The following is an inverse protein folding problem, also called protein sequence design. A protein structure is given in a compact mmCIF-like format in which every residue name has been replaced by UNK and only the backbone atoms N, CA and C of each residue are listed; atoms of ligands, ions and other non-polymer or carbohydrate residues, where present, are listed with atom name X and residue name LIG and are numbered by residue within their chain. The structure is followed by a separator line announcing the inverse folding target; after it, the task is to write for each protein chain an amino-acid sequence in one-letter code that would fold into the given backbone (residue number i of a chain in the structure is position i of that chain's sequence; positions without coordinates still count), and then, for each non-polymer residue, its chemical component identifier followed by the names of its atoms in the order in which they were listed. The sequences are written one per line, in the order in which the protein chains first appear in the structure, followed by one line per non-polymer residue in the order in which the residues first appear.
data_IF_409683247391
#
_entry.id   IF_409683247391
#
_cell.length_a   1.000
_cell.length_b   1.000
_cell.length_c   1.000
_cell.angle_alpha   90.00
_cell.angle_beta   90.00
_cell.angle_gamma   90.00
#
_symmetry.space_group_name_H-M   'P 1'
#
loop_
_entity.id
_entity.type
_entity.pdbx_description
1 polymer ?
#
# COMPACT_ATOMS: atom_id res chain seq x y z
N UNK A 1 0.78 -25.61 -5.69
CA UNK A 1 0.52 -25.81 -7.52
C UNK A 1 2.35 -25.75 -8.21
N UNK A 2 2.07 -26.35 -9.17
CA UNK A 2 3.37 -26.24 -9.82
C UNK A 2 3.62 -24.64 -10.88
N UNK A 3 4.89 -24.53 -11.31
CA UNK A 3 4.59 -22.75 -11.59
C UNK A 3 4.39 -22.71 -12.55
N UNK A 4 4.32 -23.52 -13.77
CA UNK A 4 3.13 -23.84 -15.08
C UNK A 4 2.04 -23.92 -14.54
N UNK A 5 1.48 -24.24 -14.01
CA UNK A 5 -0.03 -24.21 -13.48
C UNK A 5 -0.89 -23.02 -13.27
N UNK A 6 0.83 -22.28 -12.15
CA UNK A 6 0.10 -20.66 -11.47
C UNK A 6 0.39 -19.77 -12.25
N UNK A 7 1.39 -20.06 -13.87
CA UNK A 7 1.50 -19.24 -15.00
C UNK A 7 0.24 -19.49 -16.13
N UNK A 8 -0.58 -20.54 -16.53
CA UNK A 8 -2.05 -20.54 -17.14
C UNK A 8 -2.81 -20.34 -16.25
N UNK A 9 -2.86 -20.43 -14.71
CA UNK A 9 -4.04 -20.39 -14.17
C UNK A 9 -4.53 -18.20 -14.56
N UNK A 10 -3.01 -17.85 -14.19
CA UNK A 10 -3.08 -16.35 -13.97
C UNK A 10 -2.95 -15.41 -15.42
N UNK A 11 -1.86 -16.08 -16.26
CA UNK A 11 -2.18 -15.41 -17.84
C UNK A 11 -3.19 -15.34 -18.70
N UNK A 12 -3.72 -16.28 -18.08
CA UNK A 12 -5.29 -15.68 -18.87
C UNK A 12 -6.04 -14.75 -18.37
N UNK A 13 -5.88 -14.20 -17.39
CA UNK A 13 -6.74 -13.02 -16.66
C UNK A 13 -6.31 -11.55 -16.50
N UNK A 14 -4.86 -11.82 -17.17
CA UNK A 14 -4.60 -10.53 -17.40
C UNK A 14 -5.22 -9.40 -18.59
N UNK A 15 -6.21 -9.86 -19.19
CA UNK A 15 -7.11 -9.73 -20.26
C UNK A 15 -8.47 -8.50 -20.01
N UNK A 16 -8.71 -8.60 -18.74
CA UNK A 16 -9.83 -8.10 -18.17
C UNK A 16 -9.53 -7.09 -17.57
N UNK A 17 -9.07 -5.96 -17.71
CA UNK A 17 -9.32 -4.84 -16.77
C UNK A 17 -10.81 -3.88 -16.86
N UNK A 18 -11.68 -4.35 -16.31
CA UNK A 18 -13.23 -3.93 -16.49
C UNK A 18 -13.02 -2.10 -15.81
N UNK A 19 -14.57 -1.61 -16.13
CA UNK A 19 -14.71 -0.13 -15.93
C UNK A 19 -15.37 0.17 -14.63
N UNK A 20 -15.59 -0.81 -14.45
CA UNK A 20 -16.56 -0.77 -13.32
C UNK A 20 -16.32 0.17 -12.02
N UNK A 21 -15.62 0.71 -11.81
CA UNK A 21 -14.70 1.88 -10.80
C UNK A 21 -15.15 2.92 -11.39
N UNK A 22 -14.87 3.37 -12.60
CA UNK A 22 -15.33 4.72 -13.57
C UNK A 22 -16.81 5.19 -13.00
N UNK A 23 -18.00 4.64 -12.15
CA UNK A 23 -19.10 4.93 -12.11
C UNK A 23 -18.73 5.33 -10.40
N UNK A 24 -19.83 6.32 -9.66
CA UNK A 24 -19.79 6.13 -8.32
C UNK A 24 -20.46 4.62 -7.65
N UNK A 25 -20.01 4.28 -6.64
CA UNK A 25 -20.87 3.11 -5.82
C UNK A 25 -21.49 3.63 -4.44
N UNK A 26 -22.44 2.91 -4.68
CA UNK A 26 -23.19 3.10 -3.09
C UNK A 26 -22.14 2.30 -2.20
N UNK A 27 -22.38 2.96 -0.87
CA UNK A 27 -21.52 2.43 0.13
C UNK A 27 -22.60 1.78 1.14
N UNK A 28 -23.00 0.51 1.52
CA UNK A 28 -23.10 0.04 2.81
C UNK A 28 -22.82 0.69 4.13
N UNK A 29 -23.44 0.40 4.82
CA UNK A 29 -23.80 0.96 6.26
C UNK A 29 -23.53 -0.28 7.31
N UNK A 30 -24.17 -1.59 6.32
CA UNK A 30 -24.50 -3.29 7.64
C UNK A 30 -23.14 -3.33 7.88
N UNK A 31 -22.03 -2.78 7.16
CA UNK A 31 -20.85 -3.94 7.51
C UNK A 31 -19.83 -2.60 7.69
N UNK A 32 -20.07 -2.48 9.40
CA UNK A 32 -19.06 -1.05 10.25
C UNK A 32 -17.62 -2.28 9.91
N UNK A 33 -16.23 -1.51 9.49
CA UNK A 33 -15.12 -2.09 9.94
C UNK A 33 -15.05 -2.23 11.84
N UNK A 34 -14.82 -3.61 12.16
CA UNK A 34 -14.29 -4.29 13.39
C UNK A 34 -13.11 -5.05 13.21
N UNK A 35 -12.71 -4.53 14.90
CA UNK A 35 -11.52 -5.30 15.33
C UNK A 35 -11.38 -6.62 15.86
N UNK A 36 -10.76 -7.51 15.95
CA UNK A 36 -10.54 -8.30 16.39
C UNK A 36 -10.16 -8.95 17.82
N UNK A 37 -9.78 -7.85 18.14
CA UNK A 37 -9.43 -7.50 19.38
C UNK A 37 -9.07 -5.57 19.95
N UNK A 38 -10.81 -5.18 20.19
CA UNK A 38 -10.74 -3.37 19.88
C UNK A 38 -10.21 -3.14 21.17
N UNK A 39 -10.09 -3.74 22.47
CA UNK A 39 -9.71 -3.60 23.95
C UNK A 39 -8.20 -3.46 23.73
N UNK A 40 -7.71 -4.08 22.74
CA UNK A 40 -5.96 -4.50 22.91
C UNK A 40 -5.41 -3.88 21.29
N UNK A 41 -5.89 -3.49 20.52
CA UNK A 41 -5.01 -2.58 19.82
C UNK A 41 -4.65 -1.98 19.66
N UNK A 42 -3.15 -1.99 19.39
CA UNK A 42 -2.19 -1.04 19.63
C UNK A 42 -1.97 -0.06 18.52
N UNK A 43 -2.59 0.01 17.18
CA UNK A 43 -2.29 0.50 16.07
C UNK A 43 -2.94 0.10 14.92
N UNK A 44 -3.93 0.77 13.91
CA UNK A 44 -4.56 0.30 12.97
C UNK A 44 -4.39 0.65 11.87
N UNK A 45 -4.29 0.39 10.11
CA UNK A 45 -3.68 0.91 9.50
C UNK A 45 -4.81 0.83 8.51
N UNK A 46 -5.57 1.35 8.08
CA UNK A 46 -6.33 1.14 6.03
C UNK A 46 -5.20 1.46 5.32
N UNK A 47 -4.90 0.10 4.02
CA UNK A 47 -3.69 0.39 3.09
C UNK A 47 -4.73 -0.11 1.86
N UNK A 48 -4.62 1.02 0.46
CA UNK A 48 -5.12 1.06 -0.31
C UNK A 48 -3.55 0.88 -1.25
N UNK A 49 -3.92 0.61 -2.57
CA UNK A 49 -2.62 0.87 -3.91
C UNK A 49 -3.18 1.48 -5.01
N UNK A 50 -2.54 2.02 -6.03
CA UNK A 50 -2.62 1.89 -7.49
C UNK A 50 -4.33 2.81 -7.62
N UNK A 51 -4.53 4.07 -6.91
CA UNK A 51 -6.05 4.86 -6.99
C UNK A 51 -5.88 5.52 -8.49
N UNK A 52 -5.05 5.57 -9.63
CA UNK A 52 -4.93 5.74 -10.86
C UNK A 52 -5.95 7.09 -11.10
N UNK A 53 -6.04 8.18 -10.75
CA UNK A 53 -6.83 9.40 -10.58
C UNK A 53 -6.94 9.84 -11.85
N UNK A 54 -7.87 9.62 -12.43
CA UNK A 54 -8.36 10.76 -13.93
C UNK A 54 -9.08 11.71 -13.49
N UNK A 55 -9.09 13.08 -14.05
CA UNK A 55 -10.64 13.82 -14.11
C UNK A 55 -11.48 13.57 -14.13
N UNK A 56 -12.45 12.72 -13.34
CA UNK A 56 -13.81 11.72 -12.92
C UNK A 56 -14.19 12.30 -11.67
N UNK A 57 -15.66 12.55 -11.71
CA UNK A 57 -16.11 12.58 -10.23
C UNK A 57 -16.48 11.50 -9.60
N UNK A 58 -16.68 10.75 -10.12
CA UNK A 58 -16.80 9.05 -9.93
C UNK A 58 -15.65 8.51 -8.93
N UNK A 59 -14.50 8.93 -9.45
CA UNK A 59 -12.81 8.67 -8.91
C UNK A 59 -13.14 9.26 -7.13
N UNK A 60 -13.55 10.69 -6.82
CA UNK A 60 -13.40 11.13 -6.38
C UNK A 60 -14.49 10.78 -5.01
N UNK A 61 -15.85 10.66 -5.49
CA UNK A 61 -17.31 9.88 -5.00
C UNK A 61 -16.40 8.05 -4.54
N UNK A 62 -15.92 7.63 -5.21
CA UNK A 62 -14.95 6.36 -4.55
C UNK A 62 -14.13 6.65 -3.69
N UNK A 63 -13.62 7.22 -3.70
CA UNK A 63 -12.56 8.00 -2.78
C UNK A 63 -12.87 8.51 -1.46
N UNK A 64 -14.07 9.13 -1.58
CA UNK A 64 -15.31 9.17 -0.38
C UNK A 64 -15.05 7.78 0.18
N UNK A 65 -15.87 6.94 -0.13
CA UNK A 65 -16.28 5.73 -0.09
C UNK A 65 -14.75 5.59 1.13
N UNK A 66 -13.68 5.51 0.33
CA UNK A 66 -12.73 4.60 1.47
C UNK A 66 -12.63 5.92 2.52
N UNK A 67 -12.50 6.66 2.87
CA UNK A 67 -12.66 7.48 3.98
C UNK A 67 -13.92 7.10 4.69
N UNK A 68 -14.41 7.48 4.59
CA UNK A 68 -16.18 7.17 5.08
C UNK A 68 -15.86 5.89 5.69
N UNK A 69 -15.93 4.84 4.81
CA UNK A 69 -15.72 3.30 5.67
C UNK A 69 -14.58 3.36 6.82
N UNK A 70 -13.49 3.92 6.73
CA UNK A 70 -12.38 4.29 7.32
C UNK A 70 -12.73 4.85 8.89
N UNK A 71 -13.78 5.97 8.74
CA UNK A 71 -13.83 6.89 9.80
C UNK A 71 -15.64 6.33 10.43
N UNK A 72 -16.37 5.39 9.61
CA UNK A 72 -17.45 4.73 10.53
C UNK A 72 -17.08 3.10 11.05
N UNK A 73 -15.92 3.15 11.40
CA UNK A 73 -14.79 2.16 12.31
C UNK A 73 -15.74 1.99 13.39
N UNK A 74 -16.29 0.94 14.10
CA UNK A 74 -16.36 0.84 15.70
C UNK A 74 -15.47 1.19 16.56
N UNK A 75 -14.03 1.43 15.91
CA UNK A 75 -13.01 2.04 16.63
C UNK A 75 -12.21 3.10 15.76
N UNK A 76 -10.99 3.52 16.21
CA UNK A 76 -10.14 4.22 15.68
C UNK A 76 -9.37 4.06 14.19
N UNK A 77 -9.27 3.94 13.19
CA UNK A 77 -8.33 3.69 12.44
C UNK A 77 -7.26 5.24 12.74
N UNK A 78 -5.91 4.58 12.52
CA UNK A 78 -5.11 5.54 13.35
C UNK A 78 -4.31 6.11 11.55
N UNK A 79 -3.85 5.47 10.76
CA UNK A 79 -3.69 6.06 9.44
C UNK A 79 -4.10 5.38 8.30
N UNK A 80 -3.76 6.05 7.02
CA UNK A 80 -4.55 5.65 5.73
C UNK A 80 -3.30 5.36 5.23
N UNK A 81 -3.21 4.23 4.71
CA UNK A 81 -1.80 4.56 3.52
C UNK A 81 -1.85 3.87 2.44
N UNK A 82 -1.73 5.31 1.29
CA UNK A 82 -2.17 4.99 0.47
C UNK A 82 -0.54 4.28 -0.86
N UNK A 83 0.07 3.10 -1.15
CA UNK A 83 1.04 2.92 -1.78
C UNK A 83 1.33 3.19 -3.17
N UNK A 84 1.09 4.49 -3.84
CA UNK A 84 1.91 4.37 -4.93
C UNK A 84 0.27 4.68 -6.29
N UNK A 85 0.93 5.12 -6.92
CA UNK A 85 -0.04 5.07 -8.33
C UNK A 85 -0.95 6.24 -7.87
N UNK A 86 -1.00 7.21 -7.13
CA UNK A 86 -2.19 8.25 -6.94
C UNK A 86 -2.96 8.95 -8.35
N UNK A 87 -2.21 8.82 -8.95
CA UNK A 87 -2.74 9.66 -10.64
C UNK A 87 -2.44 8.58 -11.53
N UNK A 88 -2.72 8.52 -12.61
CA UNK A 88 -2.66 7.85 -13.95
C UNK A 88 -1.73 8.28 -15.11
N UNK A 89 -1.36 9.79 -15.19
CA UNK A 89 -0.67 10.47 -16.06
C UNK A 89 0.05 11.39 -15.56
N UNK A 90 -0.11 11.73 -14.05
CA UNK A 90 0.74 12.88 -13.11
C UNK A 90 0.31 13.89 -13.68
N UNK A 91 -0.91 14.32 -14.09
CA UNK A 91 -1.50 15.68 -14.29
C UNK A 91 -1.89 16.23 -12.80
N UNK A 92 -2.07 17.32 -13.02
CA UNK A 92 -2.48 18.48 -12.08
C UNK A 92 -3.69 18.41 -11.66
N UNK A 93 -5.02 17.54 -12.65
CA UNK A 93 -5.97 17.86 -12.42
C UNK A 93 -6.68 16.56 -11.80
N UNK A 94 -5.42 15.48 -11.51
CA UNK A 94 -5.86 14.19 -11.30
C UNK A 94 -5.64 14.30 -10.18
N UNK A 95 -3.81 15.20 -9.75
CA UNK A 95 -3.52 15.22 -8.13
C UNK A 95 -4.88 16.53 -7.13
N UNK A 96 -5.57 17.28 -7.73
CA UNK A 96 -6.07 17.89 -7.84
C UNK A 96 -7.25 17.53 -6.90
N UNK A 97 -7.57 16.48 -7.67
CA UNK A 97 -9.25 15.87 -7.89
C UNK A 97 -8.63 14.96 -6.56
N UNK A 98 -7.70 14.04 -6.57
CA UNK A 98 -7.30 13.31 -5.05
C UNK A 98 -7.14 14.22 -3.87
N UNK A 99 -6.76 15.10 -4.27
CA UNK A 99 -6.40 16.13 -2.33
C UNK A 99 -7.56 16.47 -2.31
N UNK A 100 -8.33 16.84 -3.09
CA UNK A 100 -9.73 17.52 -2.72
C UNK A 100 -10.29 16.85 -1.96
N UNK A 101 -10.56 15.61 -2.08
CA UNK A 101 -10.94 14.60 -1.26
C UNK A 101 -10.03 14.13 -0.13
N UNK A 102 -9.22 13.80 -0.31
CA UNK A 102 -7.86 13.60 0.98
C UNK A 102 -7.96 15.00 2.46
N UNK A 103 -7.94 15.93 1.29
CA UNK A 103 -7.78 17.27 2.31
C UNK A 103 -9.07 17.17 3.37
N UNK A 104 -10.08 16.60 2.78
CA UNK A 104 -10.96 16.83 3.77
C UNK A 104 -11.29 15.96 5.17
N UNK A 105 -10.26 14.93 5.03
CA UNK A 105 -9.81 13.87 6.04
C UNK A 105 -8.48 14.13 6.96
N UNK A 106 -7.76 14.66 6.67
CA UNK A 106 -6.33 15.14 7.18
C UNK A 106 -6.46 14.85 8.26
N UNK A 107 -7.22 15.71 9.01
CA UNK A 107 -7.73 16.26 10.48
C UNK A 107 -7.70 14.81 11.48
N UNK A 108 -8.43 13.68 10.63
CA UNK A 108 -9.31 12.94 11.28
C UNK A 108 -8.69 11.45 11.47
N UNK A 109 -7.83 11.29 10.69
CA UNK A 109 -6.91 10.36 10.32
C UNK A 109 -5.48 10.88 9.66
N UNK A 110 -3.70 9.80 10.14
CA UNK A 110 -2.94 10.70 9.54
C UNK A 110 -3.49 10.04 8.06
N UNK A 111 -2.55 10.41 6.69
CA UNK A 111 -2.53 10.18 5.59
C UNK A 111 -1.04 9.99 4.87
N UNK A 112 -0.41 8.75 4.64
CA UNK A 112 0.61 8.46 4.51
C UNK A 112 0.69 8.03 2.46
N UNK A 113 1.77 8.96 2.12
CA UNK A 113 1.55 8.71 0.35
C UNK A 113 2.82 8.03 -0.04
N UNK A 114 3.16 7.52 -0.66
CA UNK A 114 4.24 6.91 -1.59
C UNK A 114 4.09 6.95 -3.19
N UNK A 115 5.01 7.75 -4.23
CA UNK A 115 4.76 7.84 -5.26
C UNK A 115 5.17 6.17 -6.32
N UNK A 116 3.93 6.25 -6.91
CA UNK A 116 4.28 5.22 -8.05
C UNK A 116 4.93 5.05 -9.23
N UNK A 117 5.15 4.81 -10.29
CA UNK A 117 5.67 4.58 -11.62
C UNK A 117 4.86 5.89 -12.35
N UNK A 118 3.42 5.56 -12.33
CA UNK A 118 2.10 6.62 -13.23
C UNK A 118 2.33 8.01 -12.40
N UNK A 119 2.71 8.08 -11.02
CA UNK A 119 2.80 9.53 -10.59
C UNK A 119 4.17 10.06 -11.14
N UNK A 120 5.26 9.31 -11.69
CA UNK A 120 6.85 10.25 -11.91
C UNK A 120 7.06 9.89 -13.17
N UNK A 121 5.84 9.37 -13.81
CA UNK A 121 6.46 8.65 -15.56
C UNK A 121 6.95 9.86 -16.38
N UNK A 122 5.97 10.88 -16.23
CA UNK A 122 6.66 12.53 -17.05
C UNK A 122 6.87 13.38 -16.81
N UNK A 123 6.80 13.81 -15.56
CA UNK A 123 6.63 14.80 -15.02
C UNK A 123 7.86 15.25 -13.37
N UNK A 124 8.67 14.09 -13.29
CA UNK A 124 9.18 13.76 -11.95
C UNK A 124 9.37 14.53 -10.69
N UNK A 125 9.86 15.17 -11.19
CA UNK A 125 10.62 16.57 -10.06
C UNK A 125 9.43 17.04 -9.37
N UNK A 126 8.52 17.63 -10.58
CA UNK A 126 7.43 18.15 -10.46
C UNK A 126 6.21 17.59 -9.63
N UNK A 127 5.79 16.23 -9.98
CA UNK A 127 4.62 15.48 -9.27
C UNK A 127 5.78 14.93 -7.57
N UNK A 128 6.85 14.50 -7.68
CA UNK A 128 7.68 14.30 -6.31
C UNK A 128 7.34 15.70 -5.32
N UNK A 129 7.32 17.04 -6.03
CA UNK A 129 6.90 18.57 -5.04
C UNK A 129 5.74 18.29 -5.00
N UNK A 130 4.61 18.13 -5.77
CA UNK A 130 3.48 17.91 -5.15
C UNK A 130 3.21 17.26 -4.59
N UNK A 131 3.02 15.82 -4.29
CA UNK A 131 2.87 14.53 -3.49
C UNK A 131 3.68 14.87 -1.65
N UNK A 132 4.74 15.16 -1.80
CA UNK A 132 5.79 15.49 -0.50
C UNK A 132 5.35 16.74 -0.31
N UNK A 133 4.60 17.78 -0.55
CA UNK A 133 4.27 19.22 -0.22
C UNK A 133 2.61 18.49 0.61
N UNK A 134 2.15 17.64 0.04
CA UNK A 134 1.15 16.87 0.78
C UNK A 134 1.52 16.41 2.06
N UNK A 135 2.63 15.49 2.07
CA UNK A 135 3.04 14.51 3.17
C UNK A 135 3.35 15.28 4.09
N UNK A 136 4.05 16.22 3.96
CA UNK A 136 4.78 17.63 4.70
C UNK A 136 3.38 18.02 5.06
N UNK A 137 2.37 18.11 4.92
CA UNK A 137 1.21 19.04 5.35
C UNK A 137 0.21 18.37 6.21
N UNK A 138 0.07 16.81 5.76
CA UNK A 138 -0.48 15.52 6.24
C UNK A 138 0.09 15.32 7.43
N UNK A 139 1.34 15.08 7.59
CA UNK A 139 2.11 14.51 8.54
C UNK A 139 2.84 15.75 9.61
N UNK A 140 2.62 16.85 9.15
CA UNK A 140 3.65 18.08 9.93
C UNK A 140 4.65 17.41 9.70
N UNK A 141 5.55 17.37 9.03
CA UNK A 141 6.65 17.09 8.35
C UNK A 141 8.01 17.55 7.19
N UNK A 142 8.64 17.91 7.57
CA UNK A 142 9.82 18.12 6.38
C UNK A 142 10.61 17.13 5.85
N UNK A 143 9.97 17.02 4.88
CA UNK A 143 10.92 15.65 3.57
C UNK A 143 11.94 16.51 3.14
N UNK A 144 12.07 17.50 3.54
CA UNK A 144 13.55 18.17 2.50
C UNK A 144 13.39 18.06 0.84
N UNK A 145 12.63 17.61 0.31
CA UNK A 145 12.03 17.20 -0.97
C UNK A 145 12.68 15.77 -1.39
N UNK A 146 13.07 15.35 -0.33
CA UNK A 146 12.81 13.62 -0.69
C UNK A 146 11.98 12.91 -0.78
N UNK A 147 12.43 12.01 -1.95
CA UNK A 147 10.73 10.94 -1.79
C UNK A 147 10.91 9.94 -1.11
N UNK A 148 11.28 9.71 0.52
CA UNK A 148 11.08 8.97 1.58
C UNK A 148 11.11 9.85 2.88
N UNK A 149 10.48 9.12 3.82
CA UNK A 149 10.68 9.69 5.31
C UNK A 149 9.90 8.68 5.89
N UNK A 150 9.97 8.51 7.40
CA UNK A 150 9.44 7.78 8.58
C UNK A 150 8.73 8.65 9.17
N UNK A 151 7.91 8.42 10.07
CA UNK A 151 6.53 9.00 11.15
C UNK A 151 5.93 7.99 11.92
N UNK A 152 5.80 8.69 13.34
CA UNK A 152 5.65 7.29 14.27
C UNK A 152 4.19 7.56 15.01
N UNK A 153 3.34 6.55 14.48
CA UNK A 153 2.02 6.17 15.00
C UNK A 153 2.43 5.91 16.42
N UNK A 154 1.37 6.28 17.29
CA UNK A 154 1.30 5.80 18.53
C UNK A 154 2.30 4.64 19.02
N UNK A 155 3.63 5.21 18.58
CA UNK A 155 4.68 5.22 19.13
C UNK A 155 5.63 3.48 17.86
N UNK A 156 4.76 3.18 16.33
CA UNK A 156 4.90 2.68 15.93
C UNK A 156 5.82 2.95 14.59
N UNK A 157 6.42 2.68 13.97
CA UNK A 157 7.39 3.76 12.59
C UNK A 157 6.40 2.89 11.69
N UNK A 158 6.24 4.46 10.51
CA UNK A 158 6.05 3.55 9.17
C UNK A 158 7.10 4.30 8.39
N UNK A 159 7.64 3.99 7.72
CA UNK A 159 8.70 3.93 6.97
C UNK A 159 8.65 4.11 5.28
N UNK A 160 8.71 5.41 5.11
CA UNK A 160 8.04 5.14 3.35
C UNK A 160 9.37 5.35 2.47
N UNK A 161 9.65 4.59 1.46
CA UNK A 161 10.48 4.76 0.62
C UNK A 161 9.62 4.76 -0.87
N UNK A 162 10.81 5.02 -2.10
CA UNK A 162 10.21 5.77 -3.45
C UNK A 162 11.24 5.80 -4.04
N UNK A 163 10.74 5.72 -5.44
CA UNK A 163 11.60 6.07 -6.73
C UNK A 163 12.18 7.93 -6.27
N UNK A 164 13.48 7.79 -6.87
CA UNK A 164 14.67 9.24 -6.63
C UNK A 164 14.49 9.06 -8.09
N UNK A 165 14.21 8.86 -9.63
CA UNK A 165 13.99 8.90 -10.66
C UNK A 165 12.99 8.27 -10.98
N UNK A 166 13.18 9.13 -12.48
CA UNK A 166 12.11 8.75 -13.62
C UNK A 166 12.35 7.26 -14.15
N UNK A 167 12.14 6.43 -13.99
CA UNK A 167 12.39 4.72 -14.32
C UNK A 167 10.67 4.32 -14.94
N UNK A 168 10.43 3.60 -16.16
CA UNK A 168 8.92 3.50 -16.45
C UNK A 168 8.58 2.20 -14.91
N UNK A 169 8.70 0.96 -15.23
CA UNK A 169 7.94 0.72 -13.98
C UNK A 169 8.51 -0.10 -12.81
N UNK A 170 10.19 0.02 -13.18
CA UNK A 170 11.20 0.06 -12.15
C UNK A 170 11.30 1.26 -10.88
N UNK A 171 11.50 1.43 -9.75
CA UNK A 171 11.69 2.07 -9.18
C UNK A 171 13.83 2.32 -9.32
N UNK A 172 14.21 3.75 -8.82
CA UNK A 172 15.43 3.90 -8.33
C UNK A 172 15.61 4.60 -6.99
N UNK A 173 16.38 3.56 -6.55
CA UNK A 173 16.44 3.61 -4.60
C UNK A 173 18.08 4.11 -5.04
N UNK A 174 17.66 5.31 -3.96
CA UNK A 174 19.84 5.63 -3.99
C UNK A 174 20.68 5.12 -2.47
N UNK A 175 21.68 4.94 -2.79
CA UNK A 175 22.49 4.37 -1.71
C UNK A 175 21.90 5.19 -0.70
N UNK A 176 21.80 7.03 0.08
CA UNK A 176 21.29 7.56 0.39
C UNK A 176 20.05 6.91 0.93
N UNK A 177 19.19 6.96 0.42
CA UNK A 177 17.87 6.30 0.68
C UNK A 177 18.26 5.05 1.37
N UNK A 178 18.71 3.96 1.09
CA UNK A 178 19.01 2.61 1.86
C UNK A 178 19.50 2.69 3.20
N UNK A 179 20.62 3.70 3.14
CA UNK A 179 21.24 3.82 4.63
C UNK A 179 20.24 4.21 5.70
N UNK A 180 19.16 5.57 4.85
CA UNK A 180 17.97 5.96 5.95
C UNK A 180 16.99 4.92 6.19
N UNK A 181 16.46 3.76 5.31
CA UNK A 181 16.20 2.49 5.86
C UNK A 181 16.54 1.93 7.00
N UNK A 182 17.88 1.75 6.69
CA UNK A 182 18.66 0.59 8.03
C UNK A 182 18.73 1.71 9.11
N UNK A 183 19.10 2.61 9.30
CA UNK A 183 18.83 3.65 10.43
C UNK A 183 17.44 3.62 11.35
N UNK A 184 16.28 4.16 9.89
CA UNK A 184 15.10 4.09 10.58
C UNK A 184 14.47 2.48 11.36
N UNK A 185 15.02 1.65 10.31
CA UNK A 185 14.59 0.04 11.19
C UNK A 185 15.07 -0.03 12.17
N UNK A 186 16.54 -0.12 12.54
CA UNK A 186 17.42 0.37 13.71
C UNK A 186 16.79 0.63 14.53
N UNK A 187 15.90 1.75 14.40
CA UNK A 187 15.53 2.50 15.71
C UNK A 187 14.00 2.26 16.00
N UNK A 188 13.07 1.73 14.61
CA UNK A 188 12.12 1.37 14.93
C UNK A 188 11.55 -0.11 15.42
N UNK A 189 12.73 -1.16 15.38
CA UNK A 189 12.98 -2.58 16.14
C UNK A 189 13.50 -2.70 17.00
N UNK A 190 13.79 -1.57 17.56
CA UNK A 190 14.44 -1.81 18.57
C UNK A 190 13.97 -2.48 19.97
N UNK A 191 12.98 -2.19 20.60
CA UNK A 191 12.18 -2.99 21.75
C UNK A 191 11.02 -3.39 21.15
N UNK A 192 11.47 -4.78 19.80
CA UNK A 192 10.69 -5.71 19.15
C UNK A 192 9.63 -5.45 18.74
N UNK A 193 9.23 -4.28 18.70
CA UNK A 193 7.92 -3.63 17.86
C UNK A 193 7.92 -3.66 16.64
N UNK A 194 7.13 -3.97 15.47
CA UNK A 194 6.62 -4.20 14.51
C UNK A 194 7.44 -2.73 13.93
N UNK A 195 7.64 -2.95 12.49
CA UNK A 195 8.09 -1.94 11.57
C UNK A 195 7.35 -2.15 10.06
N UNK A 196 6.93 -1.03 9.75
CA UNK A 196 5.91 -1.01 8.43
C UNK A 196 6.56 -0.10 7.60
N UNK A 197 7.02 -0.87 5.99
CA UNK A 197 8.05 -0.47 5.46
C UNK A 197 7.17 -0.17 3.99
N UNK A 198 6.90 0.72 3.38
CA UNK A 198 5.88 1.05 2.19
C UNK A 198 6.91 1.39 1.15
N UNK A 199 6.30 0.79 -0.06
CA UNK A 199 6.83 1.30 -1.48
C UNK A 199 6.10 1.07 -2.58
N UNK A 200 5.93 1.63 -3.60
CA UNK A 200 4.90 1.47 -4.44
C UNK A 200 5.06 -0.14 -5.70
N UNK A 201 6.67 -0.44 -5.32
CA UNK A 201 7.04 -1.53 -6.47
C UNK A 201 7.28 -2.11 -5.68
N UNK A 202 7.23 -3.93 -5.96
CA UNK A 202 7.02 -5.07 -5.41
C UNK A 202 9.00 -5.59 -5.21
N UNK A 203 9.21 -6.54 -4.40
CA UNK A 203 10.26 -6.81 -4.33
C UNK A 203 10.55 -7.98 -6.00
N UNK A 204 11.55 -8.19 -6.46
CA UNK A 204 12.02 -8.95 -7.42
C UNK A 204 11.81 -10.64 -6.59
N UNK A 205 11.16 -11.35 -7.66
CA UNK A 205 10.87 -13.14 -7.37
C UNK A 205 9.67 -13.26 -6.22
N UNK A 206 8.95 -12.06 -6.14
CA UNK A 206 7.51 -12.10 -4.91
C UNK A 206 5.86 -11.58 -5.53
N UNK A 207 5.13 -12.49 -5.09
CA UNK A 207 4.01 -11.88 -6.01
C UNK A 207 3.82 -12.52 -7.37
N UNK A 208 4.49 -13.21 -7.29
CA UNK A 208 4.27 -13.93 -8.99
C UNK A 208 5.30 -13.63 -9.86
N UNK A 209 6.10 -12.59 -9.21
CA UNK A 209 7.33 -11.89 -10.08
C UNK A 209 8.82 -13.28 -10.38
N UNK A 210 9.13 -13.59 -11.92
CA UNK A 210 8.72 -11.91 -12.78
C UNK A 210 7.19 -13.37 -13.69
N UNK A 211 6.70 -13.81 -13.52
CA UNK A 211 6.02 -14.56 -14.87
C UNK A 211 4.79 -14.16 -14.68
N UNK A 212 3.95 -13.18 -13.76
CA UNK A 212 2.89 -12.47 -13.87
C UNK A 212 2.93 -11.19 -14.66
N UNK A 213 4.39 -10.26 -14.46
CA UNK A 213 4.87 -9.19 -15.22
C UNK A 213 6.30 -9.14 -15.10
N UNK A 214 6.89 -9.26 -16.34
CA UNK A 214 8.54 -9.44 -16.38
C UNK A 214 9.18 -8.08 -15.76
N UNK A 215 8.49 -6.88 -15.52
CA UNK A 215 9.36 -5.92 -15.22
C UNK A 215 8.62 -4.92 -14.13
N UNK A 216 7.97 -6.01 -13.60
CA UNK A 216 6.76 -5.54 -12.79
C UNK A 216 7.68 -5.55 -10.98
N UNK A 217 9.13 -5.58 -10.70
CA UNK A 217 10.04 -5.71 -9.61
C UNK A 217 10.40 -4.30 -9.43
N UNK A 218 11.03 -3.66 -8.17
CA UNK A 218 11.77 -2.98 -7.78
C UNK A 218 13.05 -2.74 -9.24
N UNK A 219 13.38 -3.21 -9.46
CA UNK A 219 14.57 -3.18 -10.08
C UNK A 219 15.88 -3.61 -9.61
N UNK A 220 17.16 -2.91 -9.94
CA UNK A 220 18.48 -3.17 -9.59
C UNK A 220 18.49 -3.18 -8.01
N UNK A 221 18.10 -2.31 -7.28
CA UNK A 221 18.07 -2.06 -5.71
C UNK A 221 17.36 -2.89 -5.11
N UNK A 222 16.44 -4.13 -5.66
CA UNK A 222 15.75 -5.02 -4.91
C UNK A 222 16.54 -5.70 -3.82
N UNK A 223 17.77 -6.33 -4.53
CA UNK A 223 18.14 -7.19 -3.31
C UNK A 223 18.81 -6.19 -2.03
N UNK A 224 19.17 -5.38 -2.45
CA UNK A 224 19.85 -4.00 -1.17
C UNK A 224 18.87 -3.99 -0.55
N UNK A 225 17.81 -3.13 -0.93
CA UNK A 225 16.35 -3.25 0.16
C UNK A 225 16.37 -4.33 0.41
N UNK A 226 15.86 -5.14 0.41
CA UNK A 226 15.54 -6.43 1.16
C UNK A 226 16.29 -6.87 1.92
N UNK A 227 17.91 -7.01 1.31
CA UNK A 227 18.82 -7.02 2.56
C UNK A 227 18.83 -6.87 3.56
N UNK A 228 18.54 -5.21 3.67
CA UNK A 228 18.62 -4.09 5.01
C UNK A 228 17.03 -4.57 5.62
N UNK A 229 16.37 -4.82 5.08
CA UNK A 229 15.19 -5.07 6.16
C UNK A 229 15.13 -6.33 6.81
N UNK A 230 16.04 -7.43 5.62
CA UNK A 230 15.88 -8.69 6.55
C UNK A 230 16.77 -8.57 7.66
N UNK A 231 17.93 -7.80 8.20
CA UNK A 231 18.88 -7.78 9.25
C UNK A 231 17.47 -7.53 10.52
N UNK A 232 16.20 -6.72 10.15
CA UNK A 232 15.57 -6.51 11.49
C UNK A 232 14.50 -7.79 11.88
N UNK A 233 13.98 -7.78 13.08
CA UNK A 233 12.89 -8.42 13.24
C UNK A 233 11.38 -7.92 12.70
N UNK A 234 10.24 -9.04 12.71
CA UNK A 234 8.67 -7.74 12.77
C UNK A 234 8.73 -6.80 11.35
N UNK A 235 9.22 -7.03 10.60
CA UNK A 235 9.24 -5.93 9.45
C UNK A 235 8.42 -6.40 8.30
N UNK A 236 7.63 -5.59 8.33
CA UNK A 236 6.62 -5.59 7.20
C UNK A 236 6.51 -4.42 5.90
N UNK A 237 6.29 -5.13 4.41
CA UNK A 237 6.76 -4.75 4.17
C UNK A 237 5.09 -4.20 3.06
N UNK A 238 5.00 -3.07 2.44
CA UNK A 238 3.78 -2.87 2.03
C UNK A 238 3.95 -2.09 0.55
N UNK A 239 3.26 -3.51 -0.86
CA UNK A 239 3.40 -2.49 -1.55
C UNK A 239 2.05 -2.98 -2.63
N UNK A 240 2.20 -2.04 -3.78
CA UNK A 240 1.32 -2.09 -4.92
C UNK A 240 1.69 -2.64 -6.08
N UNK A 241 1.82 -1.89 -7.47
CA UNK A 241 2.21 -1.88 -8.40
C UNK A 241 1.36 -2.97 -9.63
N UNK A 242 1.29 -3.93 -8.93
CA UNK A 242 0.93 -5.25 -9.74
C UNK A 242 -0.32 -5.37 -10.25
N UNK A 243 -1.24 -4.41 -9.65
CA UNK A 243 -2.63 -4.66 -9.65
C UNK A 243 -3.29 -6.37 -9.24
N UNK A 244 -2.22 -7.51 -8.77
CA UNK A 244 -2.43 -8.73 -8.05
C UNK A 244 -4.34 -8.75 -7.58
N UNK A 245 -5.17 -8.96 -7.33
CA UNK A 245 -6.25 -9.36 -6.59
C UNK A 245 -5.79 -9.82 -5.14
N UNK A 246 -6.45 -10.79 -4.42
CA UNK A 246 -6.23 -11.68 -3.35
C UNK A 246 -5.66 -13.08 -3.46
N UNK A 247 -5.03 -13.71 -3.58
CA UNK A 247 -4.49 -15.11 -3.67
C UNK A 247 -3.86 -15.23 -3.28
N UNK A 248 -2.63 -16.53 -3.23
CA UNK A 248 -1.77 -17.32 -2.47
C UNK A 248 -0.55 -16.75 -2.43
N UNK A 249 -0.19 -15.83 -3.15
CA UNK A 249 0.99 -14.86 -3.12
C UNK A 249 1.05 -13.40 -2.85
N UNK A 250 -0.30 -13.32 -2.54
CA UNK A 250 -0.49 -12.14 -2.17
C UNK A 250 0.31 -11.47 -0.99
N UNK A 251 0.42 -12.48 -0.22
CA UNK A 251 1.45 -12.52 1.39
C UNK A 251 2.68 -13.20 1.11
N UNK A 252 3.94 -12.96 0.86
CA UNK A 252 5.00 -13.69 0.47
C UNK A 252 6.12 -13.48 1.97
N UNK A 253 6.51 -14.54 2.86
CA UNK A 253 7.69 -14.49 3.38
C UNK A 253 9.07 -14.01 2.89
N UNK A 254 9.42 -13.27 3.28
CA UNK A 254 11.00 -13.14 3.06
C UNK A 254 12.05 -13.34 3.62
N UNK A 255 11.85 -13.47 4.75
CA UNK A 255 13.01 -14.05 6.01
C UNK A 255 11.64 -14.81 7.32
N UNK A 256 11.80 -16.12 7.10
CA UNK A 256 11.08 -16.59 8.45
C UNK A 256 11.88 -16.14 9.75
N UNK A 257 12.77 -16.56 9.74
CA UNK A 257 13.93 -16.13 11.13
C UNK A 257 13.54 -14.91 11.62
N UNK A 258 13.34 -13.99 10.89
CA UNK A 258 13.78 -12.56 11.89
C UNK A 258 11.80 -12.40 11.99
N UNK A 259 10.71 -12.54 10.54
CA UNK A 259 9.54 -12.31 10.51
C UNK A 259 9.66 -10.83 9.48
N UNK A 260 10.48 -11.13 8.47
CA UNK A 260 10.23 -10.38 7.60
C UNK A 260 9.10 -10.51 6.44
N UNK A 261 7.87 -9.61 5.99
CA UNK A 261 7.38 -10.16 5.15
C UNK A 261 6.68 -9.32 3.88
N UNK A 262 6.24 -9.50 2.68
CA UNK A 262 5.86 -9.17 1.66
C UNK A 262 4.66 -8.84 1.52
N UNK A 263 3.70 -7.47 1.35
CA UNK A 263 1.79 -7.93 1.35
C UNK A 263 1.95 -6.86 0.08
N UNK A 264 1.90 -7.55 -0.90
CA UNK A 264 0.78 -6.65 -2.35
C UNK A 264 -0.41 -6.10 -1.30
N UNK A 265 -0.61 -4.90 -1.80
CA UNK A 265 -2.18 -4.50 -1.44
C UNK A 265 -2.78 -4.90 -3.16
N UNK A 266 -4.19 -5.04 -3.14
CA UNK A 266 -4.86 -5.30 -4.47
C UNK A 266 -5.04 -3.28 -5.10
N UNK A 267 -5.02 -3.40 -6.29
CA UNK A 267 -4.93 -2.03 -7.01
C UNK A 267 -6.73 -1.57 -6.82
N UNK A 268 -6.92 -0.55 -5.98
CA UNK A 268 -8.10 -0.02 -5.84
C UNK A 268 -9.37 0.86 -6.61
N UNK A 269 -8.50 1.61 -7.87
CA UNK A 269 -9.58 2.06 -9.24
C UNK A 269 -10.05 0.82 -9.97
N UNK A 270 -9.36 -0.43 -10.45
CA UNK A 270 -9.45 -1.13 -11.41
C UNK A 270 -10.07 -2.36 -10.84
N UNK A 271 -10.32 -3.15 -11.60
CA UNK A 271 -10.53 -4.70 -11.31
C UNK A 271 -9.59 -5.38 -11.39
N UNK A 272 -8.87 -6.04 -10.71
CA UNK A 272 -7.32 -6.74 -10.49
C UNK A 272 -7.16 -7.94 -11.45
N UNK A 273 -6.25 -8.37 -11.65
CA UNK A 273 -5.83 -9.33 -12.76
C UNK A 273 -6.21 -10.38 -12.28
N UNK A 274 -6.26 -10.58 -11.08
CA UNK A 274 -5.99 -12.45 -11.01
C UNK A 274 -6.12 -12.34 -9.67
N UNK A 275 -6.68 -13.59 -9.05
CA UNK A 275 -7.30 -13.63 -7.81
C UNK A 275 -8.64 -13.41 -6.94
N UNK A 276 -8.94 -12.88 -6.50
CA UNK A 276 -10.18 -11.96 -5.84
C UNK A 276 -9.93 -10.71 -6.60
N UNK A 277 -10.41 -10.29 -7.71
CA UNK A 277 -10.50 -8.80 -8.81
C UNK A 277 -11.51 -7.86 -8.42
N UNK A 278 -12.03 -8.12 -7.16
CA UNK A 278 -12.75 -6.92 -6.76
C UNK A 278 -12.07 -5.16 -6.35
N UNK A 279 -12.91 -4.50 -7.23
CA UNK A 279 -12.14 -3.34 -7.45
C UNK A 279 -12.67 -2.25 -6.19
N UNK A 280 -11.58 -1.55 -5.39
CA UNK A 280 -12.25 -0.78 -4.14
C UNK A 280 -11.46 -1.28 -3.12
N UNK A 281 -10.73 -2.70 -3.10
CA UNK A 281 -10.27 -3.36 -2.06
C UNK A 281 -8.99 -3.27 -1.78
N UNK A 282 -8.29 -3.29 -0.36
CA UNK A 282 -7.18 -3.09 0.74
C UNK A 282 -7.09 -3.79 1.42
N UNK A 283 -6.61 -3.84 2.42
CA UNK A 283 -6.21 -4.57 3.79
C UNK A 283 -6.17 -3.45 5.37
N UNK A 284 -7.14 -3.64 5.71
CA UNK A 284 -7.11 -3.32 7.05
C UNK A 284 -5.84 -4.28 7.76
N UNK A 285 -4.65 -3.42 8.71
CA UNK A 285 -3.88 -4.07 9.05
C UNK A 285 -4.08 -3.64 10.77
N UNK A 286 -4.44 -4.53 11.54
CA UNK A 286 -4.81 -4.51 13.19
C UNK A 286 -3.02 -5.04 14.05
N UNK A 287 -2.37 -3.96 14.79
CA UNK A 287 -1.28 -4.82 15.18
C UNK A 287 -1.41 -4.45 17.07
N UNK A 288 -1.18 -5.97 17.48
CA UNK A 288 -1.28 -5.96 19.00
C UNK A 288 -0.19 -6.59 19.85
N UNK A 289 0.09 -6.63 21.02
CA UNK A 289 1.53 -6.95 21.63
C UNK A 289 1.88 -8.11 21.18
N UNK A 290 1.44 -8.99 20.42
CA UNK A 290 2.07 -10.36 20.42
C UNK A 290 1.65 -10.77 18.52
N UNK A 291 1.05 -9.65 18.10
CA UNK A 291 1.02 -10.58 16.58
C UNK A 291 0.22 -9.21 15.61
N UNK A 292 0.43 -9.21 14.41
CA UNK A 292 -0.12 -8.27 13.50
C UNK A 292 -0.81 -9.01 12.61
N UNK A 293 -2.47 -8.39 12.25
CA UNK A 293 -3.63 -9.25 11.91
C UNK A 293 -3.57 -8.37 10.55
N UNK A 294 -3.72 -8.83 9.17
CA UNK A 294 -4.39 -8.05 7.88
C UNK A 294 -5.82 -8.94 7.22
N UNK A 295 -6.57 -8.05 7.43
CA UNK A 295 -7.83 -8.24 7.02
C UNK A 295 -8.22 -7.75 5.78
N UNK A 296 -8.99 -8.39 5.09
CA UNK A 296 -8.92 -7.64 3.46
C UNK A 296 -10.25 -6.89 3.75
N UNK A 297 -10.60 -5.93 2.82
CA UNK A 297 -11.68 -4.89 3.00
C UNK A 297 -11.89 -4.20 1.51
N UNK A 298 -13.41 -4.37 1.06
CA UNK A 298 -13.84 -3.46 0.33
C UNK A 298 -14.03 -2.25 0.25
N UNK A 299 -13.36 -1.66 0.69
CA UNK A 299 -13.66 0.16 1.05
C UNK A 299 -13.98 0.89 0.25
N UNK A 300 -14.97 0.17 -0.92
CA UNK A 300 -15.42 0.94 -2.19
C UNK A 300 -17.01 0.99 -1.78
N UNK A 301 -17.41 -0.15 -1.17
CA UNK A 301 -19.08 -1.02 -0.90
C UNK A 301 -18.89 -0.70 0.54
N UNK A 302 -18.29 -0.62 1.39
CA UNK A 302 -18.28 -0.95 2.60
C UNK A 302 -18.43 -2.34 3.26
N UNK A 303 -17.80 -3.52 2.30
CA UNK A 303 -18.12 -4.69 2.82
C UNK A 303 -17.06 -5.20 3.19
N UNK A 304 -16.97 -6.48 3.73
CA UNK A 304 -16.12 -7.72 4.12
C UNK A 304 -15.60 -8.23 2.71
N UNK A 305 -14.62 -8.64 2.58
CA UNK A 305 -14.19 -9.69 1.31
C UNK A 305 -14.41 -10.66 2.28
N UNK A 306 -14.68 -11.34 1.43
CA UNK A 306 -14.92 -13.36 1.52
C UNK A 306 -13.91 -14.10 0.89
N UNK A 307 -13.37 -15.61 1.29
CA UNK A 307 -12.37 -16.09 0.27
C UNK A 307 -11.02 -16.23 0.98
N UNK A 308 -10.25 -17.54 0.37
CA UNK A 308 -8.64 -17.60 0.74
C UNK A 308 -8.07 -16.25 0.85
N UNK A 309 -7.02 -16.43 1.53
CA UNK A 309 -6.01 -15.89 1.56
C UNK A 309 -6.58 -13.96 2.20
N UNK A 310 -7.89 -14.19 2.25
CA UNK A 310 -8.66 -12.21 3.24
C UNK A 310 -8.54 -12.14 4.42
N UNK A 311 -7.74 -13.04 5.37
CA UNK A 311 -7.20 -12.74 6.15
C UNK A 311 -6.29 -13.62 6.71
N UNK A 312 -4.80 -12.75 7.36
CA UNK A 312 -3.52 -13.27 7.55
C UNK A 312 -3.50 -12.72 9.04
N UNK A 313 -2.71 -13.73 10.03
CA UNK A 313 -2.00 -13.13 10.95
C UNK A 313 -0.68 -13.58 11.34
N UNK A 314 0.36 -12.96 11.40
CA UNK A 314 1.76 -12.78 11.92
C UNK A 314 2.16 -12.69 13.67
N UNK A 315 2.42 -13.73 13.87
CA UNK A 315 2.95 -13.66 15.74
C UNK A 315 4.20 -13.24 15.71
N UNK A 316 4.32 -12.23 16.71
CA UNK A 316 5.57 -11.27 16.73
C UNK A 316 6.71 -11.72 17.41
N UNK A 317 8.01 -11.16 16.99
CA UNK A 317 9.19 -12.57 17.49
C UNK A 317 10.05 -11.46 18.66
#
# INVERSE_FOLDING_TARGET
MSLETFIDKYKKQFKAMGSGYDVPHEMSADYPITFEDKENIKLSLACIADTHFVDKEALAANLHNYFCDVLNAEGKIDAALVAGDISEYGRNAEYKRFFDVSDEYKDKCKIFLTMGNHDVRFQYAKNQKIIMDKVNEYLHINTNGKSYYSYDVNGYTIIVIGTEKRILEKAHITKEQIDFLDSELKRATKDGKPAFVMCHQAFAFTHGLPEVWKTGDMGEQSDMVRAVMEKYKNVFFINGHLHGGIFEKTFEVLNEENNVYSISIPGYRKENNFGITLSGTGYMCEVYDDRVVFVARRFLTGEPVEGDYTRIEYKLI
#
